data_IF_327518845853
#
_entry.id   IF_327518845853
#
_cell.length_a   1.000
_cell.length_b   1.000
_cell.length_c   1.000
_cell.angle_alpha   90.00
_cell.angle_beta   90.00
_cell.angle_gamma   90.00
#
_symmetry.space_group_name_H-M   'P 1'
#
loop_
_entity.id
_entity.type
_entity.pdbx_description
1 polymer ?
#
# COMPACT_ATOMS: atom_id res chain seq x y z
N UNK A 1 9.98 -21.09 15.25
CA UNK A 1 8.63 -20.84 13.89
C UNK A 1 8.27 -19.61 13.71
N UNK A 2 8.88 -18.62 12.29
CA UNK A 2 8.57 -17.41 12.47
C UNK A 2 7.25 -17.32 12.78
N UNK A 3 6.57 -16.07 13.09
CA UNK A 3 5.51 -15.59 13.68
C UNK A 3 4.52 -14.88 12.12
N UNK A 4 3.83 -15.31 11.91
CA UNK A 4 2.86 -15.01 10.15
C UNK A 4 2.40 -13.73 10.72
N UNK A 5 2.77 -13.22 9.48
CA UNK A 5 2.75 -11.80 9.09
C UNK A 5 1.14 -11.32 9.33
N UNK A 6 1.17 -12.11 7.58
CA UNK A 6 0.25 -11.99 6.58
C UNK A 6 -0.39 -13.10 5.79
N UNK A 7 -1.67 -13.40 6.42
CA UNK A 7 -2.15 -14.42 5.86
C UNK A 7 -3.64 -14.62 4.83
N UNK A 8 -3.58 -14.95 3.82
CA UNK A 8 -5.05 -15.06 3.26
C UNK A 8 -5.67 -16.85 2.89
N UNK A 9 -6.64 -16.86 3.55
CA UNK A 9 -8.16 -17.66 3.60
C UNK A 9 -8.75 -17.57 2.44
N UNK A 10 -8.85 -18.74 1.82
CA UNK A 10 -9.88 -18.88 0.48
C UNK A 10 -10.33 -17.61 -0.39
N UNK A 11 -9.25 -16.66 -0.49
CA UNK A 11 -9.20 -15.47 -0.81
C UNK A 11 -10.13 -15.49 -2.81
N UNK A 12 -11.33 -15.17 -2.76
CA UNK A 12 -11.80 -14.82 -3.82
C UNK A 12 -11.93 -13.52 -4.53
N UNK A 13 -12.20 -13.23 -5.58
CA UNK A 13 -12.54 -11.88 -5.89
C UNK A 13 -13.36 -12.48 -7.37
N UNK A 14 -14.59 -11.94 -7.93
CA UNK A 14 -15.26 -11.39 -8.92
C UNK A 14 -15.68 -9.71 -8.75
N UNK A 15 -15.57 -9.33 -10.38
CA UNK A 15 -15.59 -7.90 -10.32
C UNK A 15 -17.59 -8.43 -11.40
N UNK A 16 -18.30 -7.03 -11.05
CA UNK A 16 -19.29 -7.17 -11.90
C UNK A 16 -19.74 -5.89 -12.15
N UNK A 17 -19.45 -5.67 -13.36
CA UNK A 17 -20.15 -4.67 -14.68
C UNK A 17 -21.55 -4.66 -15.05
N UNK A 18 -22.00 -4.26 -14.91
CA UNK A 18 -23.52 -4.64 -15.32
C UNK A 18 -24.36 -5.83 -15.13
N UNK A 19 -24.15 -6.64 -16.46
CA UNK A 19 -24.41 -8.00 -17.01
C UNK A 19 -23.47 -9.18 -16.44
N UNK A 20 -21.80 -8.51 -17.00
CA UNK A 20 -21.03 -9.27 -17.12
C UNK A 20 -20.22 -9.43 -15.73
N UNK A 21 -19.81 -10.88 -15.24
CA UNK A 21 -19.45 -11.01 -13.88
C UNK A 21 -17.85 -11.81 -14.40
N UNK A 22 -16.99 -11.41 -14.17
CA UNK A 22 -15.51 -11.60 -13.74
C UNK A 22 -14.96 -12.08 -12.88
N UNK A 23 -14.53 -13.57 -12.87
CA UNK A 23 -13.98 -13.93 -11.71
C UNK A 23 -12.32 -13.91 -11.85
N UNK A 24 -11.73 -13.43 -10.94
CA UNK A 24 -10.69 -12.77 -11.12
C UNK A 24 -9.55 -13.39 -9.89
N UNK A 25 -9.96 -13.80 -9.20
CA UNK A 25 -9.22 -14.53 -7.75
C UNK A 25 -10.32 -15.82 -7.64
N UNK A 26 -9.55 -17.42 -7.43
CA UNK A 26 -10.37 -18.76 -6.77
C UNK A 26 -9.48 -18.54 -6.03
N UNK A 27 -10.19 -19.09 -5.02
CA UNK A 27 -9.65 -19.49 -3.32
C UNK A 27 -8.29 -19.75 -3.57
N UNK A 28 -7.42 -18.39 -3.28
CA UNK A 28 -5.98 -18.41 -2.86
C UNK A 28 -5.90 -18.43 -1.43
N UNK A 29 -5.20 -19.10 -1.28
CA UNK A 29 -4.61 -19.42 0.13
C UNK A 29 -3.30 -19.20 0.84
N UNK A 30 -2.20 -18.60 1.44
CA UNK A 30 -0.97 -18.64 2.03
C UNK A 30 -0.77 -17.67 3.08
N UNK A 31 0.90 -18.19 3.73
CA UNK A 31 1.28 -17.10 4.49
C UNK A 31 2.36 -16.62 4.27
N UNK A 32 2.50 -15.05 5.03
CA UNK A 32 3.87 -14.82 4.79
C UNK A 32 4.71 -14.43 6.18
N UNK A 33 5.51 -14.61 6.85
CA UNK A 33 6.21 -14.70 7.97
C UNK A 33 6.95 -13.47 7.78
N UNK A 34 7.49 -13.22 9.80
CA UNK A 34 8.27 -11.57 9.51
C UNK A 34 9.54 -12.03 9.42
N UNK A 35 10.16 -11.03 8.21
CA UNK A 35 11.25 -11.22 7.42
C UNK A 35 11.36 -11.96 5.92
N UNK A 36 10.37 -12.53 5.70
CA UNK A 36 9.79 -13.15 4.81
C UNK A 36 9.34 -12.31 3.04
N UNK A 37 10.36 -12.98 2.27
CA UNK A 37 10.30 -12.40 1.04
C UNK A 37 9.55 -13.10 0.17
N UNK A 38 8.24 -12.31 -0.84
CA UNK A 38 7.09 -13.32 -1.68
C UNK A 38 7.32 -12.65 -3.05
N UNK A 39 7.63 -13.33 -4.12
CA UNK A 39 7.19 -13.22 -5.40
C UNK A 39 5.81 -13.67 -6.13
N UNK A 40 5.18 -12.33 -6.46
CA UNK A 40 3.80 -13.15 -7.30
C UNK A 40 4.07 -13.16 -8.75
N UNK A 41 3.84 -14.32 -9.25
CA UNK A 41 4.24 -14.46 -10.72
C UNK A 41 3.06 -14.80 -11.62
N UNK A 42 3.05 -14.54 -12.70
CA UNK A 42 1.99 -14.45 -13.57
C UNK A 42 1.55 -14.04 -14.78
N UNK A 43 0.72 -14.24 -15.62
CA UNK A 43 0.61 -13.72 -16.99
C UNK A 43 0.21 -11.95 -16.78
N UNK A 44 0.23 -11.62 -17.47
CA UNK A 44 -0.64 -10.07 -17.76
C UNK A 44 -2.05 -10.02 -17.58
N UNK A 45 -3.03 -9.82 -16.54
CA UNK A 45 -4.17 -10.32 -16.29
C UNK A 45 -4.85 -11.19 -15.52
N UNK A 46 -3.67 -12.10 -14.86
CA UNK A 46 -3.85 -12.91 -13.63
C UNK A 46 -4.56 -12.81 -12.61
N UNK A 47 -4.59 -11.35 -12.13
CA UNK A 47 -5.23 -11.28 -11.19
C UNK A 47 -4.04 -10.39 -9.95
N UNK A 48 -3.06 -10.53 -10.03
CA UNK A 48 -1.74 -10.02 -9.41
C UNK A 48 -1.70 -9.05 -8.74
N UNK A 49 -2.01 -8.05 -9.44
CA UNK A 49 -2.59 -6.60 -8.76
C UNK A 49 -3.57 -6.56 -8.12
N UNK A 50 -4.91 -7.29 -8.24
CA UNK A 50 -6.34 -7.73 -7.21
C UNK A 50 -5.84 -8.31 -6.04
N UNK A 51 -5.01 -8.84 -6.10
CA UNK A 51 -4.42 -9.81 -4.84
C UNK A 51 -3.16 -8.86 -4.24
N UNK A 52 -2.52 -8.16 -4.40
CA UNK A 52 -1.95 -7.06 -3.98
C UNK A 52 -2.77 -6.15 -3.56
N UNK A 53 -3.39 -5.78 -4.04
CA UNK A 53 -4.63 -4.75 -3.44
C UNK A 53 -5.58 -5.13 -2.22
N UNK A 54 -6.01 -6.61 -2.17
CA UNK A 54 -6.94 -7.38 -1.17
C UNK A 54 -6.29 -7.56 -0.25
N UNK A 55 -4.36 -8.30 -0.41
CA UNK A 55 -4.14 -8.23 0.89
C UNK A 55 -3.51 -6.75 1.41
N UNK A 56 -3.00 -5.81 0.98
CA UNK A 56 -3.25 -4.35 1.60
C UNK A 56 -4.43 -3.87 1.98
N UNK A 57 -5.97 -4.25 1.59
CA UNK A 57 -6.87 -4.10 2.48
C UNK A 57 -7.29 -2.87 1.83
N UNK A 58 -6.87 -2.48 0.60
CA UNK A 58 -7.23 -1.20 -0.40
C UNK A 58 -8.88 -1.41 -1.26
N UNK A 59 -9.15 -3.33 -1.32
CA UNK A 59 -10.47 -3.76 -1.87
C UNK A 59 -10.83 -4.78 -0.85
N UNK A 60 -11.75 -5.18 -1.13
CA UNK A 60 -12.44 -5.91 -0.22
C UNK A 60 -12.78 -7.38 -0.90
N UNK A 61 -12.16 -8.34 -0.61
CA UNK A 61 -12.73 -9.64 -1.30
C UNK A 61 -14.45 -10.11 -1.37
N UNK A 62 -14.79 -10.95 -2.68
CA UNK A 62 -16.05 -11.56 -2.87
C UNK A 62 -16.09 -12.51 -1.45
N UNK A 63 -15.25 -13.17 -1.25
CA UNK A 63 -15.41 -13.96 0.02
C UNK A 63 -14.11 -14.82 0.13
N UNK A 64 -13.88 -15.29 1.22
CA UNK A 64 -12.43 -15.62 2.08
C UNK A 64 -12.18 -14.25 2.95
N UNK A 65 -10.55 -14.32 3.72
CA UNK A 65 -10.17 -13.33 4.10
C UNK A 65 -8.73 -12.78 4.44
N UNK A 66 -8.35 -11.77 4.40
CA UNK A 66 -7.10 -11.49 4.83
C UNK A 66 -7.23 -11.31 5.94
N UNK A 67 -5.93 -12.05 6.60
CA UNK A 67 -5.56 -11.87 8.24
C UNK A 67 -4.24 -11.16 8.74
N UNK A 68 -4.30 -9.88 9.07
CA UNK A 68 -2.81 -9.16 9.72
C UNK A 68 -2.49 -9.40 10.90
N UNK A 69 -1.31 -10.14 10.96
CA UNK A 69 -0.97 -10.37 12.68
C UNK A 69 -2.14 -10.97 13.42
N UNK A 70 -2.66 -11.82 12.69
CA UNK A 70 -3.72 -12.34 13.53
C UNK A 70 -5.37 -12.03 13.61
N UNK A 71 -5.22 -10.43 12.96
CA UNK A 71 -6.84 -9.64 13.00
C UNK A 71 -7.05 -9.79 11.79
N UNK A 72 -8.44 -10.77 11.57
CA UNK A 72 -9.11 -10.30 10.14
C UNK A 72 -9.33 -9.00 9.76
N UNK A 73 -9.35 -9.09 8.47
CA UNK A 73 -9.97 -7.30 8.16
C UNK A 73 -11.03 -7.27 7.40
N UNK A 74 -11.52 -8.65 7.01
CA UNK A 74 -13.45 -8.09 7.05
C UNK A 74 -13.82 -8.04 8.55
N UNK A 75 -13.57 -8.33 9.80
CA UNK A 75 -13.97 -7.54 11.25
C UNK A 75 -13.84 -6.19 10.93
N UNK A 76 -12.83 -5.60 10.71
CA UNK A 76 -12.88 -4.24 10.36
C UNK A 76 -13.53 -3.21 10.61
N UNK A 77 -13.95 -2.27 10.15
CA UNK A 77 -14.62 -0.83 10.18
C UNK A 77 -13.67 -0.52 9.31
N UNK A 78 -14.50 0.34 8.20
CA UNK A 78 -13.57 0.84 7.15
C UNK A 78 -12.35 1.84 7.71
N UNK A 79 -12.86 2.59 8.50
CA UNK A 79 -11.85 3.43 9.53
C UNK A 79 -10.93 2.97 9.88
N UNK A 80 -10.94 1.77 10.65
CA UNK A 80 -9.87 1.01 11.37
C UNK A 80 -9.00 0.22 10.39
N UNK A 81 -9.37 -0.02 9.40
CA UNK A 81 -8.55 -0.39 8.37
C UNK A 81 -7.77 0.55 7.53
N UNK A 82 -8.32 1.68 7.14
CA UNK A 82 -7.34 2.59 7.26
C UNK A 82 -6.29 3.03 7.88
N UNK A 83 -6.88 3.40 9.38
CA UNK A 83 -5.74 3.50 10.30
C UNK A 83 -4.35 2.06 10.10
N UNK A 84 -5.09 1.13 10.02
CA UNK A 84 -3.78 -0.13 9.83
C UNK A 84 -3.07 0.00 9.03
N UNK A 85 -3.60 0.41 7.44
CA UNK A 85 -3.01 0.61 6.66
C UNK A 85 -1.81 1.71 7.04
N UNK A 86 -1.77 2.72 7.20
CA UNK A 86 -1.43 4.05 7.36
C UNK A 86 -0.17 3.58 8.44
N UNK A 87 -0.42 2.63 9.28
CA UNK A 87 0.65 2.61 10.61
C UNK A 87 1.30 1.58 9.92
N UNK A 88 1.02 0.18 9.50
CA UNK A 88 1.39 -0.68 9.14
C UNK A 88 2.16 -1.43 7.72
N UNK A 89 1.24 -0.50 7.17
CA UNK A 89 1.56 -1.04 5.76
C UNK A 89 1.83 -0.28 4.54
N UNK A 90 3.17 -0.35 3.90
CA UNK A 90 4.16 0.56 2.78
C UNK A 90 3.67 -0.20 1.71
N UNK A 91 3.02 0.82 0.78
CA UNK A 91 2.84 0.63 -0.81
C UNK A 91 3.85 0.99 -1.88
N UNK A 92 4.75 0.48 -2.98
CA UNK A 92 5.13 0.93 -3.51
C UNK A 92 4.89 0.58 -5.10
N UNK A 93 4.25 1.45 -6.05
CA UNK A 93 3.68 0.90 -7.25
C UNK A 93 4.58 1.21 -8.17
N UNK A 94 4.17 0.65 -9.72
CA UNK A 94 4.91 0.72 -10.72
C UNK A 94 5.03 2.38 -11.15
N UNK A 95 3.75 3.06 -11.01
CA UNK A 95 3.56 4.67 -11.18
C UNK A 95 3.88 5.08 -9.60
N UNK A 96 4.48 6.57 -9.71
CA UNK A 96 4.58 7.20 -8.37
C UNK A 96 3.80 7.65 -7.61
N UNK A 97 2.51 7.54 -8.34
CA UNK A 97 1.16 8.10 -7.80
C UNK A 97 1.07 9.46 -6.54
N UNK A 98 2.58 10.12 -7.18
CA UNK A 98 2.45 11.44 -6.21
C UNK A 98 1.65 12.36 -6.41
N UNK A 99 0.83 13.09 -5.44
CA UNK A 99 0.03 13.86 -5.82
C UNK A 99 0.50 15.42 -6.46
N UNK A 100 0.11 15.83 -7.54
CA UNK A 100 1.13 16.87 -8.23
C UNK A 100 0.84 17.98 -7.57
N UNK A 101 -0.35 18.28 -6.66
CA UNK A 101 -0.41 20.09 -6.40
C UNK A 101 0.77 20.51 -5.33
N UNK A 102 1.27 19.29 -4.68
CA UNK A 102 1.78 19.39 -3.34
C UNK A 102 3.72 18.96 -3.88
N UNK A 103 4.16 19.63 -3.05
CA UNK A 103 5.52 19.64 -3.06
C UNK A 103 6.52 18.62 -2.98
N UNK A 104 7.21 17.86 -2.97
CA UNK A 104 7.87 16.36 -2.53
C UNK A 104 7.88 16.42 -0.87
N UNK A 105 8.42 17.49 0.01
CA UNK A 105 8.37 17.25 1.12
C UNK A 105 6.80 17.08 1.43
N UNK A 106 5.43 18.22 0.99
CA UNK A 106 4.41 17.79 1.45
C UNK A 106 3.80 16.21 0.90
N UNK A 107 4.32 15.51 -0.33
CA UNK A 107 4.09 14.09 -0.18
C UNK A 107 4.55 13.20 0.43
N UNK A 108 5.83 13.41 0.91
CA UNK A 108 6.55 12.48 2.04
C UNK A 108 5.72 12.66 3.11
N UNK A 109 5.56 13.65 3.69
CA UNK A 109 4.91 14.07 5.25
C UNK A 109 2.87 13.62 4.71
N UNK A 110 2.31 13.10 3.74
CA UNK A 110 0.96 12.74 4.02
C UNK A 110 0.75 11.64 4.86
N UNK A 111 1.42 10.20 4.70
CA UNK A 111 0.90 9.57 5.71
C UNK A 111 0.82 9.79 7.06
N UNK A 112 1.94 10.66 7.64
CA UNK A 112 2.41 11.29 8.62
C UNK A 112 1.27 12.35 9.00
N UNK A 113 0.83 13.15 8.21
CA UNK A 113 -0.41 14.16 8.33
C UNK A 113 -1.92 12.97 8.60
N UNK A 114 -2.05 12.18 7.27
CA UNK A 114 -2.95 11.07 8.08
C UNK A 114 -2.83 10.47 9.36
N UNK A 115 -2.02 10.26 9.83
CA UNK A 115 -1.65 8.97 10.99
C UNK A 115 -1.64 10.44 12.36
N UNK A 116 -1.87 11.59 12.44
CA UNK A 116 -2.54 12.70 13.18
C UNK A 116 -0.84 12.91 13.86
N UNK A 117 0.02 12.83 13.46
CA UNK A 117 1.40 13.24 13.88
C UNK A 117 1.58 14.87 14.39
N UNK A 118 2.33 14.63 15.38
CA UNK A 118 2.42 16.24 15.89
C UNK A 118 3.41 16.76 14.58
N UNK A 119 2.98 18.21 14.19
CA UNK A 119 3.64 19.04 13.08
C UNK A 119 5.00 19.12 13.08
N UNK A 120 5.94 19.33 14.28
CA UNK A 120 7.01 19.28 14.56
C UNK A 120 7.59 17.84 14.07
N UNK A 121 6.85 16.80 14.09
CA UNK A 121 7.71 15.55 13.99
C UNK A 121 7.40 14.90 12.42
N UNK A 122 6.06 15.86 12.03
CA UNK A 122 6.07 15.70 10.68
C UNK A 122 6.92 16.23 9.43
N UNK A 123 7.45 17.52 9.69
CA UNK A 123 7.93 17.91 9.39
C UNK A 123 9.54 17.59 9.02
N UNK A 124 10.32 17.54 10.57
CA UNK A 124 11.58 16.29 10.80
C UNK A 124 11.42 15.28 10.20
N UNK A 125 10.26 14.60 10.07
CA UNK A 125 10.46 12.77 10.12
C UNK A 125 10.57 12.83 7.84
N UNK A 126 9.71 13.78 7.28
CA UNK A 126 9.91 13.73 6.32
C UNK A 126 10.82 14.42 5.55
N UNK A 127 11.63 15.28 5.87
CA UNK A 127 13.06 16.01 5.62
C UNK A 127 13.64 14.99 5.88
N UNK A 128 14.06 14.01 7.19
CA UNK A 128 15.10 12.77 7.28
C UNK A 128 14.72 11.83 6.01
N UNK A 129 13.50 11.75 5.52
CA UNK A 129 13.38 10.46 4.65
C UNK A 129 13.71 11.49 3.34
N UNK A 130 13.39 12.50 2.63
CA UNK A 130 14.18 13.14 1.23
C UNK A 130 16.09 12.95 1.56
N UNK A 131 16.21 13.26 3.03
CA UNK A 131 17.82 12.95 2.60
C UNK A 131 18.60 11.78 3.13
N UNK A 132 17.37 11.04 3.27
CA UNK A 132 18.37 9.23 3.24
C UNK A 132 18.14 8.76 1.36
N UNK A 133 17.67 9.43 0.96
CA UNK A 133 17.46 9.27 -0.63
C UNK A 133 17.74 10.22 -1.69
N UNK A 134 18.65 11.52 -0.66
CA UNK A 134 19.33 12.71 -1.71
C UNK A 134 18.72 13.62 -2.23
N UNK A 135 17.60 13.61 -1.82
CA UNK A 135 16.72 14.22 -1.84
C UNK A 135 16.07 16.14 -0.90
N UNK A 136 16.98 16.03 -0.47
CA UNK A 136 17.11 17.45 0.43
C UNK A 136 16.74 18.33 -0.28
N UNK A 137 17.76 18.78 -1.43
CA UNK A 137 17.82 20.04 -1.90
C UNK A 137 16.72 20.29 -2.72
N UNK A 138 15.75 19.21 -3.17
CA UNK A 138 14.24 18.76 -4.10
C UNK A 138 13.19 18.85 -3.30
N UNK A 139 12.86 19.22 -1.97
CA UNK A 139 11.88 19.54 -0.83
C UNK A 139 11.01 20.30 -1.17
N UNK A 140 11.30 21.30 -1.54
CA UNK A 140 10.11 22.19 -2.33
C UNK A 140 9.68 22.29 -3.62
N UNK A 141 10.24 21.11 -4.57
CA UNK A 141 9.59 21.01 -5.94
C UNK A 141 8.61 20.65 -5.94
N UNK A 142 7.58 20.53 -6.85
CA UNK A 142 6.93 19.59 -6.92
C UNK A 142 6.88 18.66 -8.08
N UNK A 143 6.18 17.47 -8.28
CA UNK A 143 6.48 16.48 -9.06
C UNK A 143 6.61 16.82 -10.42
N UNK A 144 6.04 17.68 -11.34
CA UNK A 144 6.38 18.20 -12.32
C UNK A 144 7.48 18.92 -12.59
N UNK A 145 8.25 19.07 -11.57
CA UNK A 145 10.06 19.99 -11.18
C UNK A 145 11.08 18.88 -11.03
N UNK A 146 10.70 17.42 -11.18
CA UNK A 146 11.34 16.15 -10.86
C UNK A 146 11.33 14.92 -12.19
N UNK A 147 12.49 14.47 -12.14
CA UNK A 147 13.19 13.75 -13.37
C UNK A 147 12.24 12.43 -12.69
N UNK A 148 11.72 11.70 -13.88
CA UNK A 148 11.33 9.99 -13.36
C UNK A 148 11.73 9.28 -11.95
N UNK A 149 13.33 9.77 -12.31
CA UNK A 149 13.99 8.98 -11.09
C UNK A 149 13.72 9.48 -9.80
N UNK A 150 14.03 11.00 -9.85
CA UNK A 150 13.52 11.48 -8.24
C UNK A 150 12.08 11.37 -7.76
N UNK A 151 11.17 11.45 -9.11
CA UNK A 151 9.51 11.30 -8.47
C UNK A 151 9.27 9.98 -8.03
N UNK A 152 10.26 8.87 -8.32
CA UNK A 152 10.23 7.14 -7.92
C UNK A 152 10.48 7.15 -6.65
N UNK A 153 12.05 8.31 -6.43
CA UNK A 153 12.47 8.00 -5.08
C UNK A 153 11.62 8.77 -4.12
N UNK A 154 10.81 9.69 -3.98
CA UNK A 154 9.61 10.65 -3.71
C UNK A 154 8.68 9.86 -3.02
N UNK A 155 8.25 8.83 -3.67
CA UNK A 155 7.18 7.85 -3.41
C UNK A 155 7.52 6.83 -2.83
#
# INVERSE_FOLDING_TARGET
MNKILLQCDNLCKRYQEGNVQTDVLHNVSFSIGEGEMMAIVGTSGSGKSTLLHLLGGLDTPTSGDVIFSGQPMSKLSTAARADLRNRELGFIYQFHHLLPDFSALENVAMPLLIGKKKPADIERQAKAMLQAVGLEHRSHHRPSELSGGERQRVA
#
